data_IF_757358592909
#
_entry.id   IF_757358592909
#
_cell.length_a   1.000
_cell.length_b   1.000
_cell.length_c   1.000
_cell.angle_alpha   90.00
_cell.angle_beta   90.00
_cell.angle_gamma   90.00
#
_symmetry.space_group_name_H-M   'P 1'
#
loop_
_entity.id
_entity.type
_entity.pdbx_description
1 polymer ?
#
# COMPACT_ATOMS: atom_id res chain seq x y z
N UNK A 1 32.65 -31.53 -19.46
CA UNK A 1 31.89 -31.44 -18.31
C UNK A 1 31.47 -32.77 -17.90
N UNK A 2 31.14 -33.21 -16.50
CA UNK A 2 30.32 -34.13 -16.28
C UNK A 2 29.18 -34.50 -15.99
N UNK A 3 28.29 -35.78 -16.99
CA UNK A 3 27.31 -35.70 -17.55
C UNK A 3 26.50 -35.81 -16.12
N UNK A 4 27.04 -36.01 -14.83
CA UNK A 4 26.38 -36.18 -13.88
C UNK A 4 25.97 -33.98 -13.52
N UNK A 5 26.95 -33.16 -13.62
CA UNK A 5 26.65 -31.98 -13.68
C UNK A 5 25.93 -31.50 -14.32
N UNK A 6 25.60 -31.59 -16.03
CA UNK A 6 24.52 -31.14 -16.88
C UNK A 6 23.55 -31.21 -15.92
N UNK A 7 23.06 -33.13 -15.57
CA UNK A 7 21.83 -33.25 -15.26
C UNK A 7 21.36 -32.50 -14.15
N UNK A 8 21.82 -32.27 -13.02
CA UNK A 8 21.87 -31.09 -11.64
C UNK A 8 21.97 -29.52 -11.99
N UNK A 9 22.58 -29.23 -13.40
CA UNK A 9 22.10 -27.65 -14.19
C UNK A 9 20.49 -27.82 -14.75
N UNK A 10 20.73 -28.82 -15.49
CA UNK A 10 18.97 -28.90 -16.36
C UNK A 10 18.36 -29.15 -15.15
N UNK A 11 17.73 -30.04 -13.93
CA UNK A 11 17.23 -29.79 -12.46
C UNK A 11 17.12 -28.21 -11.68
N UNK A 12 18.15 -27.60 -11.94
CA UNK A 12 18.59 -26.01 -11.52
C UNK A 12 16.99 -25.69 -12.13
N UNK A 13 17.50 -24.99 -13.53
CA UNK A 13 16.89 -24.90 -14.31
C UNK A 13 15.49 -25.29 -14.96
N UNK A 14 15.13 -26.83 -14.38
CA UNK A 14 13.86 -27.25 -15.01
C UNK A 14 13.52 -26.34 -13.48
N UNK A 15 13.64 -26.89 -12.00
CA UNK A 15 12.86 -26.05 -10.96
C UNK A 15 13.47 -24.32 -10.81
N UNK A 16 14.18 -23.93 -11.77
CA UNK A 16 14.39 -22.22 -11.46
C UNK A 16 12.98 -21.44 -13.00
N UNK A 17 13.06 -22.16 -14.05
CA UNK A 17 11.50 -22.22 -14.81
C UNK A 17 10.15 -22.62 -13.64
N UNK A 18 9.88 -23.24 -13.26
CA UNK A 18 8.94 -23.78 -12.42
C UNK A 18 8.42 -22.97 -11.34
N UNK A 19 9.46 -22.19 -10.30
CA UNK A 19 9.39 -21.32 -9.76
C UNK A 19 9.41 -19.93 -10.21
N UNK A 20 9.84 -19.70 -11.71
CA UNK A 20 9.46 -18.29 -12.34
C UNK A 20 7.86 -18.69 -13.05
N UNK A 21 7.46 -19.99 -13.32
CA UNK A 21 5.95 -19.72 -13.90
C UNK A 21 4.86 -19.97 -12.59
N UNK A 22 5.67 -20.69 -11.56
CA UNK A 22 4.22 -20.28 -10.18
C UNK A 22 4.28 -18.84 -9.62
N UNK A 23 4.32 -17.93 -10.13
CA UNK A 23 3.64 -16.51 -9.67
C UNK A 23 2.72 -16.33 -9.43
N UNK A 24 2.75 -16.97 -7.85
CA UNK A 24 1.11 -17.16 -7.17
C UNK A 24 1.06 -16.99 -5.73
N UNK A 25 1.91 -15.73 -5.54
CA UNK A 25 0.94 -15.36 -4.26
C UNK A 25 0.11 -14.87 -4.45
N UNK A 26 -1.62 -15.27 -4.26
CA UNK A 26 -2.80 -15.10 -4.66
C UNK A 26 -3.04 -14.17 -3.42
N UNK A 27 -2.91 -12.41 -3.67
CA UNK A 27 -3.24 -11.57 -2.83
C UNK A 27 -4.58 -11.91 -2.77
N UNK A 28 -5.44 -11.64 -1.66
CA UNK A 28 -6.93 -11.35 -1.76
C UNK A 28 -7.32 -10.12 -2.36
N UNK A 29 -8.27 -10.18 -3.46
CA UNK A 29 -8.78 -8.96 -3.88
C UNK A 29 -9.81 -8.18 -2.95
N UNK A 30 -10.48 -9.12 -2.02
CA UNK A 30 -11.06 -8.93 -1.14
C UNK A 30 -10.26 -8.06 0.05
N UNK A 31 -9.03 -8.22 0.06
CA UNK A 31 -8.09 -7.20 0.80
C UNK A 31 -7.74 -6.14 0.72
N UNK A 32 -7.59 -5.72 -1.05
CA UNK A 32 -7.43 -4.45 -1.94
C UNK A 32 -9.00 -3.32 -1.53
N UNK A 33 -10.13 -4.33 -1.45
CA UNK A 33 -11.50 -3.67 -0.96
C UNK A 33 -11.61 -3.06 0.29
N UNK A 34 -11.17 -4.13 1.05
CA UNK A 34 -11.39 -3.67 2.58
C UNK A 34 -10.56 -2.52 3.01
N UNK A 35 -9.05 -2.64 2.19
CA UNK A 35 -8.09 -1.85 2.36
C UNK A 35 -8.85 -0.01 2.30
N UNK A 36 -8.98 -0.17 0.54
CA UNK A 36 -9.92 1.18 0.14
C UNK A 36 -11.10 1.76 1.30
N UNK A 37 -11.69 0.93 1.63
CA UNK A 37 -13.45 1.50 1.93
C UNK A 37 -12.65 2.09 3.45
N UNK A 38 -11.13 1.20 4.39
CA UNK A 38 -10.57 1.59 5.17
C UNK A 38 -10.09 2.86 5.20
N UNK A 39 -9.70 3.26 4.31
CA UNK A 39 -8.91 4.64 3.96
C UNK A 39 -9.59 5.93 3.57
N UNK A 40 -11.35 5.14 2.52
CA UNK A 40 -12.13 6.66 2.64
C UNK A 40 -12.92 6.88 4.10
N UNK A 41 -13.27 5.57 5.04
CA UNK A 41 -13.33 6.06 6.54
C UNK A 41 -12.31 6.94 7.05
N UNK A 42 -11.14 6.47 7.15
CA UNK A 42 -10.01 7.38 7.41
C UNK A 42 -9.82 9.23 6.86
N UNK A 43 -10.28 8.92 5.79
CA UNK A 43 -10.03 10.22 4.92
C UNK A 43 -11.23 11.05 5.53
N UNK A 44 -12.66 10.48 5.64
CA UNK A 44 -14.08 10.97 6.54
C UNK A 44 -13.41 11.87 7.81
N UNK A 45 -12.82 10.89 8.49
CA UNK A 45 -12.58 11.54 9.21
C UNK A 45 -11.44 12.30 9.82
N UNK A 46 -10.26 11.87 9.04
CA UNK A 46 -9.62 13.47 8.54
C UNK A 46 -9.66 14.77 8.70
N UNK A 47 -11.18 14.78 7.42
CA UNK A 47 -11.42 15.60 7.15
C UNK A 47 -12.63 16.46 8.07
N UNK A 48 -13.04 15.81 9.13
CA UNK A 48 -13.42 16.33 10.11
C UNK A 48 -12.80 16.63 11.13
N UNK A 49 -11.49 16.30 11.59
CA UNK A 49 -10.45 16.69 12.14
C UNK A 49 -10.21 18.06 12.14
N UNK A 50 -9.88 17.91 10.44
CA UNK A 50 -9.17 19.44 9.76
C UNK A 50 -10.63 20.03 10.01
N UNK A 51 -11.86 19.88 9.67
CA UNK A 51 -12.54 21.00 9.88
C UNK A 51 -12.98 21.39 11.18
N UNK A 52 -12.84 20.48 12.49
CA UNK A 52 -13.14 21.09 14.14
C UNK A 52 -12.01 22.17 14.25
N UNK A 53 -10.46 21.84 13.77
CA UNK A 53 -9.89 22.51 13.86
C UNK A 53 -10.32 24.31 13.64
N UNK A 54 -10.28 23.84 11.80
CA UNK A 54 -10.97 25.12 11.06
C UNK A 54 -12.02 26.30 12.17
N UNK A 55 -12.60 25.46 12.57
CA UNK A 55 -13.66 25.94 13.17
C UNK A 55 -13.43 26.71 14.36
N UNK A 56 -12.42 26.44 14.83
CA UNK A 56 -11.83 26.07 16.62
C UNK A 56 -13.02 25.61 17.38
N UNK A 57 -13.33 24.67 17.03
CA UNK A 57 -14.05 23.26 18.00
C UNK A 57 -12.93 22.38 18.13
N UNK A 58 -13.03 22.37 19.91
CA UNK A 58 -12.07 21.16 20.49
C UNK A 58 -10.81 21.45 20.52
N UNK A 59 -10.03 22.38 19.65
CA UNK A 59 -8.69 22.58 18.89
C UNK A 59 -8.38 23.88 20.30
N UNK A 60 -6.73 24.03 20.64
CA UNK A 60 -6.06 25.41 21.23
C UNK A 60 -6.04 26.44 19.93
N UNK A 61 -5.61 26.95 20.21
CA UNK A 61 -5.31 28.54 19.54
C UNK A 61 -3.66 28.46 19.55
N UNK A 62 -3.71 28.78 18.32
CA UNK A 62 -1.93 29.24 17.54
C UNK A 62 -1.39 27.61 17.82
N UNK A 63 -0.24 27.94 17.88
CA UNK A 63 0.94 27.10 17.69
C UNK A 63 0.40 25.35 18.44
N UNK A 64 -0.70 25.52 19.63
CA UNK A 64 -0.97 24.69 20.46
C UNK A 64 -2.02 23.38 19.64
N UNK A 65 -2.68 24.54 18.98
CA UNK A 65 -4.02 23.85 18.05
C UNK A 65 -3.65 23.06 16.97
N UNK A 66 -2.28 23.77 16.34
CA UNK A 66 -1.53 23.11 15.11
C UNK A 66 -1.16 21.67 15.51
N UNK A 67 -0.06 21.69 16.38
CA UNK A 67 0.29 20.20 17.35
C UNK A 67 -0.47 19.66 17.58
N UNK A 68 -1.67 19.71 18.22
CA UNK A 68 -2.86 19.07 18.58
C UNK A 68 -3.53 18.30 17.67
N UNK A 69 -3.86 18.92 16.42
CA UNK A 69 -4.17 18.46 15.04
C UNK A 69 -3.28 17.29 13.84
N UNK A 70 -2.10 17.72 14.26
CA UNK A 70 -0.95 17.14 13.79
C UNK A 70 -0.87 15.43 14.59
N UNK A 71 -1.00 15.75 15.76
CA UNK A 71 -0.61 14.40 16.50
C UNK A 71 -2.10 13.80 16.00
N UNK A 72 -2.93 14.33 16.24
CA UNK A 72 -4.69 13.52 15.83
C UNK A 72 -4.49 12.65 14.60
N UNK A 73 -4.09 13.47 13.39
CA UNK A 73 -4.10 12.98 12.07
C UNK A 73 -2.64 11.96 11.93
N UNK A 74 -1.95 11.97 12.91
CA UNK A 74 -0.57 10.79 12.28
C UNK A 74 -1.17 9.66 13.40
N UNK A 75 -1.87 10.06 14.66
CA UNK A 75 -2.70 8.84 15.18
C UNK A 75 -3.64 8.21 14.73
N UNK A 76 -4.60 8.71 13.56
CA UNK A 76 -5.74 8.72 12.45
C UNK A 76 -5.27 7.57 11.54
N UNK A 77 -3.93 8.16 10.93
CA UNK A 77 -3.49 7.69 9.66
C UNK A 77 -2.20 6.39 10.73
N UNK A 78 -1.61 6.06 11.46
CA UNK A 78 -1.47 4.93 11.96
C UNK A 78 -2.70 3.74 12.26
N UNK A 79 -3.52 4.38 12.89
CA UNK A 79 -4.77 3.50 13.28
C UNK A 79 -5.16 3.06 11.78
N UNK A 80 -5.43 3.53 10.76
CA UNK A 80 -5.84 3.23 9.53
C UNK A 80 -4.88 2.47 8.62
N UNK A 81 -3.24 2.64 8.93
CA UNK A 81 -2.70 1.79 8.36
C UNK A 81 -2.54 0.12 9.25
N UNK A 82 -2.92 -0.02 10.48
CA UNK A 82 -2.73 -1.01 10.87
C UNK A 82 -4.00 -1.79 10.80
N UNK A 83 -5.06 -1.16 10.48
CA UNK A 83 -6.54 -1.99 10.28
C UNK A 83 -5.91 -2.31 8.75
N UNK A 84 -5.73 -1.34 7.72
CA UNK A 84 -5.62 -2.05 6.58
C UNK A 84 -4.68 -3.14 6.40
N UNK A 85 -4.07 -3.41 7.04
CA UNK A 85 -2.73 -4.13 7.01
C UNK A 85 -3.20 -5.72 7.94
N UNK A 86 -3.67 -5.40 8.86
CA UNK A 86 -4.82 -6.63 9.83
C UNK A 86 -5.49 -7.07 8.68
N UNK A 87 -6.45 -6.40 8.26
CA UNK A 87 -7.42 -6.91 7.23
C UNK A 87 -6.93 -7.58 6.47
N UNK A 88 -5.75 -6.95 5.70
CA UNK A 88 -5.04 -7.62 4.61
C UNK A 88 -4.35 -8.62 4.63
N UNK A 89 -3.51 -8.85 5.68
CA UNK A 89 -3.18 -10.01 6.42
C UNK A 89 -4.47 -11.12 6.43
N UNK A 90 -5.36 -11.04 7.01
CA UNK A 90 -6.64 -11.62 7.24
C UNK A 90 -7.39 -12.68 5.80
N UNK A 91 -6.97 -11.30 5.15
CA UNK A 91 -7.85 -12.08 3.88
C UNK A 91 -7.15 -12.76 3.10
N UNK A 92 -5.65 -12.42 3.07
CA UNK A 92 -4.70 -13.47 1.91
C UNK A 92 -4.38 -14.65 2.80
N UNK A 93 -4.72 -14.85 4.33
CA UNK A 93 -4.35 -15.96 4.45
C UNK A 93 -6.01 -16.63 4.65
N UNK A 94 -7.17 -17.03 5.04
CA UNK A 94 -7.96 -17.04 4.60
C UNK A 94 -8.05 -17.69 2.72
N UNK A 95 -7.95 -16.49 1.99
CA UNK A 95 -7.71 -17.37 0.56
C UNK A 95 -6.62 -18.38 0.56
N UNK A 96 -5.30 -18.21 1.20
CA UNK A 96 -4.21 -19.60 0.98
C UNK A 96 -4.54 -20.36 1.62
N UNK A 97 -5.31 -20.59 2.58
CA UNK A 97 -6.16 -21.69 3.58
C UNK A 97 -7.01 -22.39 2.17
N UNK A 98 -8.01 -21.66 2.06
CA UNK A 98 -8.93 -22.26 0.82
C UNK A 98 -8.07 -22.69 -0.58
N UNK A 99 -6.98 -22.52 -0.53
CA UNK A 99 -6.28 -22.47 -2.03
C UNK A 99 -5.16 -23.93 -1.41
N UNK A 100 -4.94 -24.04 -0.10
CA UNK A 100 -4.05 -24.96 0.30
C UNK A 100 -2.72 -24.53 -0.26
N UNK A 101 -2.44 -23.09 -0.52
CA UNK A 101 -1.06 -22.58 -0.60
C UNK A 101 -0.50 -22.32 0.15
N UNK A 102 1.21 -22.38 -0.03
CA UNK A 102 1.83 -22.21 1.64
C UNK A 102 2.01 -20.51 1.51
N UNK A 103 1.96 -19.90 2.36
CA UNK A 103 1.49 -18.35 3.11
C UNK A 103 3.42 -17.70 2.65
N UNK A 104 4.22 -18.63 3.03
CA UNK A 104 5.26 -18.51 3.65
C UNK A 104 6.53 -19.10 2.62
N UNK A 105 6.90 -18.96 1.54
CA UNK A 105 7.69 -18.96 0.42
C UNK A 105 8.37 -18.37 -0.18
N UNK A 106 9.42 -18.47 -0.67
CA UNK A 106 10.66 -17.59 -1.28
C UNK A 106 9.75 -16.56 -2.35
N UNK A 107 9.08 -16.39 -2.40
CA UNK A 107 8.13 -15.92 -3.66
C UNK A 107 7.44 -14.44 -2.80
N UNK A 108 6.59 -14.96 -1.48
CA UNK A 108 6.60 -13.92 -0.37
C UNK A 108 7.43 -13.44 0.34
N UNK A 109 8.68 -13.60 0.78
CA UNK A 109 9.57 -13.29 0.89
C UNK A 109 10.30 -11.87 0.00
N UNK A 110 10.20 -12.39 -0.92
CA UNK A 110 11.19 -11.75 -2.31
C UNK A 110 10.14 -10.59 -2.26
N UNK A 111 8.50 -10.22 -2.35
CA UNK A 111 7.36 -9.72 -2.79
C UNK A 111 7.58 -8.40 -1.40
N UNK A 112 7.73 -9.09 -0.25
CA UNK A 112 7.48 -8.61 1.26
C UNK A 112 8.70 -7.03 0.99
N UNK A 113 10.23 -8.02 0.35
CA UNK A 113 11.11 -7.37 0.42
C UNK A 113 11.05 -6.17 -0.12
N UNK A 114 11.02 -6.36 -1.55
CA UNK A 114 10.75 -5.23 -2.44
C UNK A 114 9.47 -4.22 -2.67
N UNK A 115 8.83 -4.41 -1.65
CA UNK A 115 7.37 -3.53 -1.04
C UNK A 115 8.14 -2.55 0.00
N UNK A 116 8.72 -3.60 1.10
CA UNK A 116 9.08 -2.69 2.03
C UNK A 116 10.40 -1.73 1.68
N UNK A 117 11.22 -2.18 0.87
CA UNK A 117 11.99 -1.08 -0.14
C UNK A 117 11.76 0.91 0.37
N UNK A 118 10.85 0.42 -0.89
CA UNK A 118 10.32 1.66 -1.15
C UNK A 118 9.29 2.36 0.57
N UNK A 119 8.87 1.87 0.53
CA UNK A 119 7.78 1.82 1.66
C UNK A 119 8.68 2.62 3.04
N UNK A 120 9.62 1.81 3.28
CA UNK A 120 10.17 2.11 4.66
C UNK A 120 10.70 3.27 4.27
N UNK A 121 11.49 3.63 2.89
CA UNK A 121 12.60 4.74 2.65
C UNK A 121 11.19 6.31 2.41
N UNK A 122 10.15 5.87 2.32
CA UNK A 122 9.17 6.81 2.04
C UNK A 122 8.48 7.44 3.08
N UNK A 123 8.44 5.96 4.01
CA UNK A 123 8.23 6.44 5.70
C UNK A 123 8.72 7.57 6.52
N UNK A 124 10.09 6.94 6.45
CA UNK A 124 11.09 7.80 6.90
C UNK A 124 11.70 8.82 6.80
N UNK A 125 11.42 9.07 4.93
CA UNK A 125 11.00 10.16 4.50
C UNK A 125 10.20 11.73 5.15
N UNK A 126 9.27 10.60 4.91
CA UNK A 126 7.38 11.54 5.90
C UNK A 126 7.94 12.11 7.37
N UNK A 127 8.34 10.96 8.17
CA UNK A 127 9.17 11.36 9.59
C UNK A 127 10.03 12.28 9.78
N UNK A 128 10.84 12.06 8.81
CA UNK A 128 12.09 13.38 8.39
C UNK A 128 11.65 14.97 8.10
N UNK A 129 10.45 14.69 7.05
CA UNK A 129 9.57 15.77 6.93
C UNK A 129 9.14 16.63 8.04
N UNK A 130 8.26 15.80 9.02
CA UNK A 130 7.41 15.98 9.77
C UNK A 130 8.04 16.85 11.13
N UNK A 131 9.63 15.98 11.07
CA UNK A 131 10.19 16.49 12.46
C UNK A 131 11.33 17.61 11.78
N UNK A 132 11.84 17.33 10.67
CA UNK A 132 12.97 18.69 11.02
C UNK A 132 12.65 20.21 9.50
N UNK A 133 11.34 19.43 9.22
CA UNK A 133 11.03 20.54 8.19
C UNK A 133 9.36 21.00 8.74
N UNK A 134 9.38 21.95 9.66
CA UNK A 134 7.79 22.47 9.79
C UNK A 134 7.40 22.79 8.49
N UNK A 135 5.90 22.74 8.57
CA UNK A 135 5.32 23.49 6.94
C UNK A 135 5.38 23.00 6.15
N UNK A 136 5.65 21.63 6.39
CA UNK A 136 5.95 20.83 5.20
C UNK A 136 4.75 19.78 4.54
N UNK A 137 3.21 20.25 5.35
CA UNK A 137 2.55 19.09 5.45
C UNK A 137 1.75 19.23 4.31
N UNK A 138 1.72 19.44 2.96
CA UNK A 138 1.33 19.68 2.07
C UNK A 138 2.18 18.82 1.39
N UNK A 139 3.37 17.73 1.16
CA UNK A 139 3.84 17.22 0.65
C UNK A 139 3.80 15.81 1.19
N UNK A 140 3.24 15.48 2.40
CA UNK A 140 2.86 14.50 2.94
C UNK A 140 2.01 13.35 2.29
N UNK A 141 0.24 13.68 1.74
CA UNK A 141 -0.23 12.93 1.00
C UNK A 141 0.59 12.88 -0.23
N UNK A 142 1.45 13.34 -1.22
CA UNK A 142 1.88 13.14 -2.59
C UNK A 142 2.83 12.19 -2.15
N UNK A 143 3.92 12.32 -1.46
CA UNK A 143 4.45 11.43 -0.54
C UNK A 143 4.29 10.14 -0.44
N UNK A 144 3.02 9.62 0.19
CA UNK A 144 2.43 8.92 0.55
C UNK A 144 1.90 7.95 -0.87
N UNK A 145 1.33 8.60 -1.64
CA UNK A 145 1.39 8.28 -2.76
C UNK A 145 2.10 7.68 -3.67
N UNK A 146 3.38 8.51 -3.98
CA UNK A 146 4.56 8.17 -4.59
C UNK A 146 5.10 6.84 -4.27
N UNK A 147 5.51 7.19 -3.18
CA UNK A 147 6.39 6.06 -2.26
C UNK A 147 5.72 4.88 -2.32
N UNK A 148 4.09 4.84 -1.97
CA UNK A 148 3.50 3.56 -1.81
C UNK A 148 3.70 2.99 -3.42
N UNK A 149 3.16 3.87 -4.40
CA UNK A 149 3.33 3.66 -5.73
C UNK A 149 4.45 2.82 -6.41
N UNK A 150 5.55 3.32 -6.04
CA UNK A 150 7.11 2.76 -6.31
C UNK A 150 6.92 1.09 -5.59
N UNK A 151 6.07 1.04 -4.23
CA UNK A 151 6.47 -0.29 -3.59
C UNK A 151 5.88 -0.88 -4.35
N UNK A 152 4.29 -1.07 -4.87
CA UNK A 152 3.69 -1.28 -5.59
C UNK A 152 4.14 -2.08 -6.98
N UNK A 153 5.21 -0.87 -8.03
CA UNK A 153 5.51 -1.35 -8.92
C UNK A 153 7.06 -2.34 -8.67
N UNK A 154 7.23 -1.81 -7.24
CA UNK A 154 8.56 -2.71 -7.56
C UNK A 154 8.03 -4.20 -6.83
N UNK A 155 7.08 -4.19 -6.47
CA UNK A 155 6.73 -5.58 -5.64
C UNK A 155 5.84 -5.99 -6.87
N UNK A 156 5.13 -5.55 -7.64
CA UNK A 156 4.43 -6.16 -8.97
C UNK A 156 5.59 -7.19 -9.40
N UNK A 157 6.62 -7.87 -9.52
CA UNK A 157 7.28 -8.34 -9.75
C UNK A 157 7.45 -10.03 -9.63
N UNK A 158 7.10 -10.04 -8.63
CA UNK A 158 6.50 -11.02 -7.65
C UNK A 158 5.11 -11.77 -7.62
N UNK A 159 4.00 -11.10 -7.66
CA UNK A 159 2.74 -11.19 -7.43
C UNK A 159 2.33 -10.95 -9.20
N UNK A 160 0.75 -10.41 -8.97
CA UNK A 160 -0.21 -10.69 -10.26
C UNK A 160 0.39 -9.24 -11.14
N UNK A 161 0.73 -9.42 -12.35
CA UNK A 161 0.84 -7.85 -13.01
C UNK A 161 -0.05 -6.68 -12.83
N UNK A 162 -1.27 -7.04 -12.81
CA UNK A 162 -2.04 -5.94 -12.15
C UNK A 162 -1.84 -5.33 -11.56
N UNK A 163 -0.76 -5.54 -10.54
CA UNK A 163 -0.77 -4.58 -9.21
C UNK A 163 0.05 -3.47 -9.62
N UNK A 164 0.84 -3.89 -10.61
CA UNK A 164 1.96 -2.79 -11.61
C UNK A 164 0.84 -1.53 -12.03
N UNK A 165 -0.02 -1.86 -12.69
CA UNK A 165 -1.09 -0.42 -13.12
C UNK A 165 -1.41 0.21 -11.67
N UNK A 166 -2.07 -0.66 -10.40
CA UNK A 166 -2.28 0.41 -9.89
C UNK A 166 -0.73 1.10 -8.61
N UNK A 167 0.29 0.77 -8.94
CA UNK A 167 1.25 1.50 -8.78
C UNK A 167 1.31 2.47 -9.45
N UNK A 168 1.16 2.30 -11.10
CA UNK A 168 1.62 3.36 -11.60
C UNK A 168 0.58 4.34 -11.38
N UNK A 169 -0.73 4.13 -11.13
CA UNK A 169 -1.97 5.03 -11.06
C UNK A 169 -1.83 5.57 -9.57
N UNK A 170 -1.11 5.12 -8.87
CA UNK A 170 -0.94 5.98 -7.30
C UNK A 170 0.34 7.19 -7.67
N UNK A 171 1.67 6.46 -8.64
CA UNK A 171 2.43 7.27 -8.72
C UNK A 171 2.06 8.97 -8.85
N UNK A 172 1.32 8.32 -10.24
CA UNK A 172 0.52 9.52 -11.62
C UNK A 172 -0.23 10.62 -10.36
N UNK A 173 -1.05 10.23 -9.88
CA UNK A 173 -1.81 10.39 -8.69
C UNK A 173 -1.02 11.48 -7.73
N UNK A 174 -0.30 10.86 -7.10
CA UNK A 174 0.93 11.30 -6.25
C UNK A 174 1.57 13.06 -6.73
N UNK A 175 2.13 12.65 -8.43
CA UNK A 175 2.76 13.83 -9.07
C UNK A 175 2.00 14.66 -9.28
N UNK A 176 0.90 14.27 -9.97
CA UNK A 176 -0.37 15.38 -10.06
C UNK A 176 -0.65 16.13 -8.90
N UNK A 177 -0.84 15.13 -7.52
CA UNK A 177 -1.28 15.92 -6.18
C UNK A 177 -0.10 17.24 -5.80
N UNK A 178 1.03 16.87 -6.01
CA UNK A 178 1.69 17.92 -5.90
C UNK A 178 1.87 19.36 -6.65
N UNK A 179 1.49 19.17 -8.00
CA UNK A 179 0.74 20.87 -8.74
C UNK A 179 -0.34 21.35 -8.33
N UNK A 180 -1.09 20.49 -7.29
CA UNK A 180 -2.70 20.74 -6.33
C UNK A 180 -2.59 20.89 -4.77
N UNK A 181 -1.77 22.07 -4.47
CA UNK A 181 -1.70 22.13 -2.92
C UNK A 181 -3.08 22.15 -2.28
N UNK A 182 -3.14 21.73 -1.13
CA UNK A 182 -4.91 21.76 -0.52
C UNK A 182 -5.57 20.93 -0.84
N UNK A 183 -5.16 20.03 -1.94
CA UNK A 183 -6.02 19.05 -2.19
C UNK A 183 -5.39 17.49 -1.63
N UNK A 184 -4.58 17.90 -0.68
CA UNK A 184 -3.81 16.31 -0.48
C UNK A 184 -4.75 15.13 -0.18
N UNK A 185 -5.50 15.51 0.43
CA UNK A 185 -6.71 14.38 1.44
C UNK A 185 -7.60 14.00 0.44
N UNK A 186 -8.02 14.57 -0.76
CA UNK A 186 -8.64 14.32 -1.69
C UNK A 186 -8.22 13.52 -2.35
N UNK A 187 -7.14 13.51 -2.79
CA UNK A 187 -6.06 12.66 -4.01
C UNK A 187 -5.70 11.42 -2.87
N UNK A 188 -5.10 11.19 -2.06
CA UNK A 188 -5.21 10.53 -1.02
C UNK A 188 -5.87 9.59 -0.95
N UNK A 189 -7.45 10.40 -0.56
CA UNK A 189 -8.63 9.71 -0.77
C UNK A 189 -8.81 8.33 -2.06
N UNK A 190 -8.82 9.31 -2.85
CA UNK A 190 -8.57 8.70 -4.25
C UNK A 190 -8.21 7.21 -4.46
N UNK A 191 -6.47 7.54 -4.11
CA UNK A 191 -5.57 6.39 -4.37
C UNK A 191 -6.20 5.43 -3.87
N UNK A 192 -5.77 5.50 -2.30
CA UNK A 192 -5.84 4.72 -1.14
C UNK A 192 -7.11 3.93 -1.16
N UNK A 193 -8.55 5.15 -1.32
CA UNK A 193 -9.65 4.22 -1.35
C UNK A 193 -10.17 4.00 -2.49
N UNK A 194 -10.47 4.61 -3.04
CA UNK A 194 -10.91 4.32 -4.75
C UNK A 194 -10.76 3.40 -5.59
N UNK A 195 -8.98 4.33 -6.04
CA UNK A 195 -8.13 3.28 -7.05
C UNK A 195 -7.86 1.71 -5.72
N UNK A 196 -7.84 1.49 -4.38
CA UNK A 196 -7.74 -0.07 -4.19
C UNK A 196 -9.02 -0.53 -4.08
N UNK A 197 -10.39 -0.15 -4.50
CA UNK A 197 -11.54 -0.78 -3.89
C UNK A 197 -11.86 -1.02 -5.44
N UNK A 198 -11.17 -0.57 -6.44
CA UNK A 198 -11.31 -1.01 -8.41
C UNK A 198 -10.72 -1.96 -8.31
N UNK A 199 -9.33 -1.55 -8.09
CA UNK A 199 -8.14 -3.02 -8.07
C UNK A 199 -8.53 -4.06 -7.16
N UNK A 200 -9.09 -3.92 -6.07
CA UNK A 200 -9.75 -5.21 -5.67
C UNK A 200 -10.50 -6.13 -5.92
N UNK A 201 -11.88 -5.13 -6.61
CA UNK A 201 -13.10 -5.74 -7.10
C UNK A 201 -11.97 -6.41 -8.54
N UNK A 202 -11.13 -6.10 -9.18
CA UNK A 202 -11.17 -6.50 -10.30
C UNK A 202 -10.19 -8.03 -10.43
N UNK A 203 -9.23 -7.82 -9.22
CA UNK A 203 -8.45 -9.08 -8.66
C UNK A 203 -9.40 -10.28 -8.33
N UNK A 204 -10.63 -9.74 -7.40
CA UNK A 204 -11.94 -10.57 -6.85
C UNK A 204 -12.36 -11.28 -8.15
N UNK A 205 -12.58 -10.47 -9.26
CA UNK A 205 -13.78 -11.20 -10.37
C UNK A 205 -12.97 -11.45 -11.35
N UNK A 206 -11.36 -11.11 -11.48
CA UNK A 206 -10.90 -12.08 -12.59
C UNK A 206 -9.82 -13.58 -11.75
N UNK A 207 -9.58 -13.85 -10.60
CA UNK A 207 -8.96 -14.75 -10.12
C UNK A 207 -9.66 -14.72 -8.87
N UNK A 208 -10.61 -14.86 -8.68
CA UNK A 208 -11.62 -15.15 -7.14
C UNK A 208 -13.15 -15.83 -7.21
N UNK A 209 -13.33 -14.98 -8.23
CA UNK A 209 -15.29 -15.35 -8.10
C UNK A 209 -15.44 -16.94 -8.62
N UNK A 210 -14.83 -17.44 -9.23
CA UNK A 210 -14.67 -18.95 -9.94
C UNK A 210 -14.03 -20.08 -9.37
N UNK A 211 -13.48 -19.87 -7.54
CA UNK A 211 -12.85 -20.65 -7.14
C UNK A 211 -13.20 -20.91 -6.06
#
# INVERSE_FOLDING_TARGET
MNTQEEQLNALKDIRQMMDRSSRFISLSGLSGVFAGVIALIGAYFANDEINKFINKRGYGYGVDGEMDLEFNLIKLGIFVLVIALAGGILFTYRKSQKNNLPIWDKTSKSLLINLFVPLVAGGLFIIALLVNHPNTYAIIAPSCLIFYGLALINASKYTYSDIRYLGLCEVILGLICMFYVGYGLIFWAFGFGILHIVYGLLMYFKYERGQ
#
